data_IF_226669969781
#
_entry.id   IF_226669969781
#
_cell.length_a   1.000
_cell.length_b   1.000
_cell.length_c   1.000
_cell.angle_alpha   90.00
_cell.angle_beta   90.00
_cell.angle_gamma   90.00
#
_symmetry.space_group_name_H-M   'P 1'
#
loop_
_entity.id
_entity.type
_entity.pdbx_description
1 polymer ?
#
# COMPACT_ATOMS: atom_id res chain seq x y z
N UNK A 1 -25.44 18.28 42.85
CA UNK A 1 -24.10 17.56 41.47
C UNK A 1 -23.95 16.54 40.97
N UNK A 2 -24.12 16.36 39.77
CA UNK A 2 -24.27 15.73 39.08
C UNK A 2 -23.62 15.26 37.84
N UNK A 3 -22.55 15.19 37.66
CA UNK A 3 -21.96 14.85 36.31
C UNK A 3 -22.54 13.95 35.18
N UNK A 4 -22.89 14.61 34.23
CA UNK A 4 -23.40 14.18 33.06
C UNK A 4 -22.53 13.99 32.15
N UNK A 5 -22.03 12.62 31.77
CA UNK A 5 -21.01 12.03 30.67
C UNK A 5 -21.36 12.60 29.73
N UNK A 6 -20.71 13.19 28.79
CA UNK A 6 -21.13 13.44 27.59
C UNK A 6 -20.44 12.40 26.94
N UNK A 7 -21.63 11.57 26.26
CA UNK A 7 -21.31 10.35 25.07
C UNK A 7 -20.94 11.14 23.45
N UNK A 8 -19.25 10.88 23.96
CA UNK A 8 -18.67 11.30 22.56
C UNK A 8 -19.25 10.76 21.16
N UNK A 9 -20.11 10.92 20.37
CA UNK A 9 -20.38 10.34 19.22
C UNK A 9 -19.23 10.48 18.42
N UNK A 10 -18.59 10.32 17.63
CA UNK A 10 -17.58 10.08 16.94
C UNK A 10 -18.71 10.37 15.87
N UNK A 11 -18.73 11.45 15.40
CA UNK A 11 -18.99 12.25 13.63
C UNK A 11 -17.71 11.10 12.90
N UNK A 12 -18.06 10.37 12.58
CA UNK A 12 -18.08 9.25 11.33
C UNK A 12 -18.73 10.36 10.21
N UNK A 13 -17.77 11.67 10.45
CA UNK A 13 -18.36 12.06 8.77
C UNK A 13 -18.10 11.56 7.74
N UNK A 14 -18.85 10.97 6.83
CA UNK A 14 -19.08 10.56 5.61
C UNK A 14 -18.42 11.53 4.93
N UNK A 15 -17.07 10.67 4.00
CA UNK A 15 -16.53 10.68 3.01
C UNK A 15 -17.74 10.84 2.19
N UNK A 16 -18.42 11.81 1.62
CA UNK A 16 -19.88 11.76 0.83
C UNK A 16 -19.41 12.20 -0.54
N UNK A 17 -19.38 11.42 -1.34
CA UNK A 17 -19.01 10.24 -2.87
C UNK A 17 -19.14 12.05 -3.43
N UNK A 18 -17.73 12.92 -3.39
CA UNK A 18 -17.76 14.30 -4.22
C UNK A 18 -17.54 14.31 -5.43
N UNK A 19 -17.17 12.67 -5.52
CA UNK A 19 -16.74 12.34 -7.42
C UNK A 19 -17.84 12.26 -8.32
N UNK A 20 -18.83 12.35 -7.81
CA UNK A 20 -20.27 12.14 -8.64
C UNK A 20 -21.41 13.35 -8.14
N UNK A 21 -21.44 13.70 -9.28
CA UNK A 21 -22.87 15.14 -9.58
C UNK A 21 -24.34 14.26 -9.04
N UNK A 22 -24.98 14.76 -8.26
CA UNK A 22 -25.79 14.36 -7.72
C UNK A 22 -27.15 14.40 -9.13
N UNK A 23 -28.43 13.47 -9.41
CA UNK A 23 -28.95 13.29 -10.59
C UNK A 23 -30.30 14.51 -10.61
N UNK A 24 -29.55 15.74 -10.06
CA UNK A 24 -30.23 17.00 -9.96
C UNK A 24 -29.85 18.30 -9.92
N UNK A 25 -28.11 18.19 -10.46
CA UNK A 25 -27.22 19.30 -9.62
C UNK A 25 -27.42 20.18 -11.17
N UNK A 26 -27.70 21.59 -11.14
CA UNK A 26 -27.52 22.33 -11.84
C UNK A 26 -26.37 23.35 -11.41
N UNK A 27 -24.58 22.12 -12.15
CA UNK A 27 -23.73 22.84 -12.19
C UNK A 27 -23.18 24.09 -13.10
N UNK A 28 -22.72 25.07 -13.23
CA UNK A 28 -22.54 25.90 -14.08
C UNK A 28 -21.30 24.98 -15.25
N UNK A 29 -20.69 24.68 -14.27
CA UNK A 29 -19.68 23.97 -15.29
C UNK A 29 -19.51 22.24 -14.89
N UNK A 30 -19.04 21.24 -16.42
CA UNK A 30 -19.31 20.07 -15.99
C UNK A 30 -17.71 19.42 -16.53
N UNK A 31 -17.41 19.27 -15.63
CA UNK A 31 -15.93 18.13 -16.39
C UNK A 31 -16.83 16.64 -16.62
N UNK A 32 -16.35 15.92 -17.71
CA UNK A 32 -16.16 14.56 -17.42
C UNK A 32 -15.20 13.88 -17.83
N UNK A 33 -14.95 13.05 -16.67
CA UNK A 33 -12.91 11.91 -17.24
C UNK A 33 -13.90 10.85 -17.93
N UNK A 34 -13.83 10.20 -18.57
CA UNK A 34 -14.17 8.86 -19.84
C UNK A 34 -12.77 7.91 -19.06
N UNK A 35 -13.20 6.80 -19.31
CA UNK A 35 -12.28 5.80 -19.19
C UNK A 35 -10.58 5.66 -19.94
N UNK A 36 -10.85 6.02 -20.88
CA UNK A 36 -9.03 6.55 -21.51
C UNK A 36 -8.49 7.54 -21.03
N UNK A 37 -9.26 8.71 -20.48
CA UNK A 37 -8.48 9.35 -19.32
C UNK A 37 -8.06 8.78 -18.08
N UNK A 38 -8.57 7.87 -17.07
CA UNK A 38 -7.98 7.19 -16.10
C UNK A 38 -6.88 5.97 -16.68
N UNK A 39 -7.38 5.47 -17.65
CA UNK A 39 -5.86 4.38 -18.27
C UNK A 39 -4.85 5.02 -18.42
N UNK A 40 -5.00 6.73 -18.98
CA UNK A 40 -3.80 7.64 -18.93
C UNK A 40 -3.09 7.97 -17.93
N UNK A 41 -4.21 8.22 -16.59
CA UNK A 41 -3.56 8.62 -15.16
C UNK A 41 -2.75 7.22 -14.16
N UNK A 42 -3.42 5.91 -14.77
CA UNK A 42 -2.96 5.02 -14.35
C UNK A 42 -1.63 4.48 -15.22
N UNK A 43 -1.13 4.77 -16.22
CA UNK A 43 0.00 4.43 -16.60
C UNK A 43 0.76 5.27 -16.15
N UNK A 44 0.41 6.72 -15.71
CA UNK A 44 1.09 7.97 -15.16
C UNK A 44 1.43 7.37 -13.81
N UNK A 45 0.63 6.81 -12.79
CA UNK A 45 1.05 5.72 -11.58
C UNK A 45 1.46 4.66 -11.81
N UNK A 46 1.73 3.85 -12.90
CA UNK A 46 2.64 3.04 -13.25
C UNK A 46 3.82 3.14 -13.00
N UNK A 47 4.65 4.52 -14.02
CA UNK A 47 5.39 4.96 -14.20
C UNK A 47 6.05 5.42 -12.29
N UNK A 48 5.19 6.18 -11.73
CA UNK A 48 5.47 6.37 -10.43
C UNK A 48 6.46 5.48 -9.24
N UNK A 49 5.14 4.09 -9.66
CA UNK A 49 5.59 3.00 -8.72
C UNK A 49 7.02 2.70 -9.26
N UNK A 50 7.22 2.61 -10.53
CA UNK A 50 9.01 1.55 -11.38
C UNK A 50 9.65 2.95 -11.13
N UNK A 51 9.45 4.00 -10.75
CA UNK A 51 10.89 4.43 -10.03
C UNK A 51 10.86 4.99 -8.75
N UNK A 52 9.47 4.74 -8.15
CA UNK A 52 10.03 4.01 -6.25
C UNK A 52 10.43 2.95 -6.32
N UNK A 53 10.20 1.65 -6.39
CA UNK A 53 10.95 0.94 -6.89
C UNK A 53 12.62 0.55 -7.46
N UNK A 54 12.41 1.10 -8.39
CA UNK A 54 13.71 1.35 -8.79
C UNK A 54 15.03 2.63 -7.74
N UNK A 55 14.33 3.42 -7.25
CA UNK A 55 15.62 4.51 -6.48
C UNK A 55 15.01 3.90 -5.74
N UNK A 56 13.61 3.93 -4.88
CA UNK A 56 13.26 4.54 -3.33
C UNK A 56 14.07 3.23 -2.59
N UNK A 57 13.47 3.68 -1.07
CA UNK A 57 13.84 2.72 -0.08
C UNK A 57 12.78 2.37 0.77
N UNK A 58 12.72 0.65 0.31
CA UNK A 58 11.63 0.27 1.14
C UNK A 58 12.02 -0.38 2.06
N UNK A 59 11.70 0.21 3.43
CA UNK A 59 12.15 0.47 4.91
C UNK A 59 11.20 -0.61 6.08
N UNK A 60 11.44 -1.60 6.32
CA UNK A 60 11.23 -2.50 7.43
C UNK A 60 11.45 -3.36 8.21
N UNK A 61 11.71 -3.02 9.63
CA UNK A 61 12.14 -3.64 10.78
C UNK A 61 10.92 -4.25 11.27
N UNK A 62 11.22 -5.37 11.60
CA UNK A 62 9.90 -6.42 12.43
C UNK A 62 11.21 -7.14 13.30
N UNK A 63 10.56 -8.36 14.22
CA UNK A 63 10.41 -8.78 15.14
C UNK A 63 9.80 -9.07 15.90
N UNK A 64 9.68 -10.94 16.21
CA UNK A 64 9.10 -11.85 16.69
C UNK A 64 9.60 -12.46 17.45
N UNK A 65 9.05 -12.91 18.31
CA UNK A 65 9.44 -14.11 19.37
C UNK A 65 9.09 -15.61 18.90
N UNK A 66 10.39 -16.13 18.75
CA UNK A 66 9.58 -17.86 18.05
C UNK A 66 9.67 -18.75 19.46
N UNK A 67 10.16 -18.35 20.42
CA UNK A 67 10.16 -18.42 21.89
C UNK A 67 10.17 -17.49 22.90
N UNK A 68 10.09 -18.15 24.33
CA UNK A 68 10.07 -17.57 25.61
C UNK A 68 11.54 -16.74 24.89
N UNK A 69 12.33 -17.33 24.70
CA UNK A 69 13.89 -16.66 24.78
C UNK A 69 14.56 -16.78 23.66
N UNK A 70 14.05 -16.84 22.40
CA UNK A 70 14.75 -16.82 21.41
C UNK A 70 13.52 -16.01 20.49
N UNK A 71 14.43 -14.38 19.88
CA UNK A 71 13.68 -13.79 19.23
C UNK A 71 15.01 -13.67 17.67
N UNK A 72 13.43 -13.57 16.69
CA UNK A 72 13.79 -13.16 15.59
C UNK A 72 13.77 -11.80 15.08
N UNK A 73 14.27 -11.29 14.08
CA UNK A 73 14.37 -9.53 13.78
C UNK A 73 15.03 -9.49 12.28
N UNK A 74 13.74 -9.13 11.39
CA UNK A 74 14.25 -8.73 10.03
C UNK A 74 14.24 -7.42 10.23
N UNK A 75 15.54 -6.94 9.44
CA UNK A 75 15.43 -5.81 8.46
C UNK A 75 15.87 -5.72 7.37
N UNK A 76 15.30 -4.62 6.39
CA UNK A 76 14.87 -4.47 4.87
C UNK A 76 16.18 -3.41 4.69
N UNK A 77 17.11 -3.92 3.44
CA UNK A 77 18.14 -2.57 2.87
C UNK A 77 17.30 -1.71 2.08
N UNK A 78 17.61 -2.24 1.19
CA UNK A 78 17.13 -1.95 -0.52
C UNK A 78 16.45 -3.10 -1.24
N UNK A 79 15.60 -2.91 -2.42
CA UNK A 79 15.15 -3.29 -3.22
C UNK A 79 16.25 -3.66 -3.89
N UNK A 80 16.53 -5.16 -4.03
CA UNK A 80 17.27 -5.33 -4.99
C UNK A 80 17.26 -5.98 -6.42
N UNK A 81 15.47 -6.43 -6.61
CA UNK A 81 15.43 -6.61 -7.99
C UNK A 81 13.42 -6.32 -8.15
N UNK A 82 13.19 -5.63 -8.97
CA UNK A 82 12.04 -4.96 -9.72
C UNK A 82 12.02 -5.66 -11.08
N UNK A 83 10.58 -6.30 -11.27
CA UNK A 83 10.55 -6.71 -12.67
C UNK A 83 9.19 -5.74 -12.98
N UNK A 84 9.78 -4.63 -13.68
CA UNK A 84 8.67 -3.48 -13.72
C UNK A 84 7.83 -3.68 -15.45
N UNK A 85 8.05 -4.67 -16.10
CA UNK A 85 7.12 -5.29 -17.51
C UNK A 85 6.29 -5.77 -16.86
N UNK A 86 5.78 -6.39 -16.20
CA UNK A 86 5.25 -7.17 -15.22
C UNK A 86 3.86 -6.62 -14.26
N UNK A 87 4.58 -5.69 -13.93
CA UNK A 87 3.71 -4.58 -13.12
C UNK A 87 2.82 -3.85 -14.03
N UNK A 88 1.32 -4.22 -13.53
CA UNK A 88 0.25 -3.41 -14.16
C UNK A 88 -0.62 -2.73 -13.10
N UNK A 89 -0.85 -1.48 -13.68
CA UNK A 89 -1.70 -0.95 -12.94
C UNK A 89 -2.76 -0.35 -13.71
N UNK A 90 -4.06 -0.40 -12.99
CA UNK A 90 -5.61 0.12 -13.68
C UNK A 90 -6.14 1.21 -12.66
N UNK A 91 -6.66 1.82 -13.59
CA UNK A 91 -7.90 3.02 -12.75
C UNK A 91 -9.16 2.87 -12.86
N UNK A 92 -10.02 2.34 -12.28
CA UNK A 92 -11.32 2.54 -12.97
C UNK A 92 -12.73 2.88 -11.81
N UNK A 93 -13.97 3.40 -11.98
CA UNK A 93 -15.02 4.07 -11.33
C UNK A 93 -15.49 2.89 -11.06
N UNK A 94 -16.25 2.66 -9.63
CA UNK A 94 -16.91 1.88 -9.17
C UNK A 94 -17.95 3.04 -8.76
N UNK A 95 -19.51 2.21 -9.10
CA UNK A 95 -20.67 3.10 -8.97
C UNK A 95 -20.84 3.23 -7.72
N UNK A 96 -21.18 4.44 -6.68
CA UNK A 96 -21.05 4.53 -4.99
C UNK A 96 -20.37 4.31 -4.47
N UNK A 97 -18.69 3.96 -4.97
CA UNK A 97 -17.72 3.91 -4.22
C UNK A 97 -16.55 4.87 -4.51
N UNK A 98 -16.71 5.23 -5.99
CA UNK A 98 -15.38 6.23 -6.22
C UNK A 98 -14.67 5.72 -7.05
N UNK A 99 -13.39 6.59 -6.84
CA UNK A 99 -12.24 5.52 -7.94
C UNK A 99 -11.41 4.96 -7.33
N UNK A 100 -11.23 3.65 -7.99
CA UNK A 100 -10.05 2.85 -7.55
C UNK A 100 -9.06 2.75 -8.08
N UNK A 101 -8.15 2.40 -7.82
CA UNK A 101 -6.87 2.15 -8.42
C UNK A 101 -6.31 1.31 -7.98
N UNK A 102 -5.76 0.30 -8.83
CA UNK A 102 -5.31 -1.03 -8.39
C UNK A 102 -3.99 -1.52 -9.27
N UNK A 103 -2.89 -1.92 -8.24
CA UNK A 103 -1.86 -2.18 -8.84
C UNK A 103 -1.36 -3.48 -8.65
N UNK A 104 -0.98 -4.24 -9.82
CA UNK A 104 -1.15 -6.06 -9.64
C UNK A 104 0.43 -6.45 -10.26
N UNK A 105 0.38 -7.84 -10.24
CA UNK A 105 1.80 -8.15 -10.72
C UNK A 105 2.92 -7.71 -10.35
N UNK A 106 3.22 -7.72 -8.39
CA UNK A 106 3.67 -6.83 -8.41
C UNK A 106 4.92 -8.67 -8.39
N UNK A 107 6.30 -8.01 -8.83
CA UNK A 107 7.40 -9.25 -8.23
C UNK A 107 8.38 -8.56 -8.10
N UNK A 108 9.09 -8.24 -6.68
CA UNK A 108 9.95 -7.64 -5.85
C UNK A 108 10.69 -8.39 -5.20
N UNK A 109 12.08 -8.37 -4.85
CA UNK A 109 13.20 -8.85 -4.28
C UNK A 109 13.59 -7.53 -3.40
N UNK A 110 13.85 -8.10 -2.27
CA UNK A 110 14.11 -6.84 -0.81
C UNK A 110 15.26 -7.71 -0.49
N UNK A 111 16.51 -7.13 -0.03
CA UNK A 111 17.59 -7.33 0.66
C UNK A 111 17.62 -7.22 2.11
N UNK A 112 17.55 -8.64 2.81
CA UNK A 112 17.26 -8.13 4.24
C UNK A 112 18.48 -8.72 5.23
N UNK A 113 18.56 -8.18 5.88
CA UNK A 113 19.57 -8.75 7.59
C UNK A 113 18.76 -9.34 8.43
N UNK A 114 18.63 -10.68 8.69
CA UNK A 114 18.23 -11.12 10.11
C UNK A 114 19.21 -11.44 11.46
N UNK A 115 18.80 -11.13 12.31
CA UNK A 115 18.88 -11.70 13.93
C UNK A 115 18.08 -12.55 14.48
N UNK A 116 18.96 -13.17 15.07
CA UNK A 116 17.99 -14.55 16.34
C UNK A 116 19.01 -14.05 17.32
N UNK A 117 18.45 -13.41 18.15
CA UNK A 117 18.82 -13.81 19.34
C UNK A 117 18.29 -14.48 20.57
N UNK A 118 19.11 -15.47 21.03
CA UNK A 118 19.52 -16.22 21.79
C UNK A 118 20.10 -16.09 23.35
N UNK A 119 19.70 -16.60 24.41
CA UNK A 119 20.45 -16.32 25.55
C UNK A 119 22.15 -17.16 25.11
N UNK A 120 22.46 -18.19 24.12
CA UNK A 120 23.43 -18.79 24.32
C UNK A 120 24.37 -17.59 23.27
N UNK A 121 23.71 -16.31 22.53
CA UNK A 121 24.02 -15.51 21.72
C UNK A 121 23.69 -14.82 20.84
N UNK A 122 24.21 -13.90 19.94
CA UNK A 122 22.96 -13.09 18.47
C UNK A 122 24.22 -13.84 17.42
N UNK A 123 22.87 -14.36 16.76
CA UNK A 123 23.06 -14.86 15.23
C UNK A 123 22.60 -13.83 14.10
N UNK A 124 23.71 -13.93 13.02
CA UNK A 124 22.95 -12.86 12.18
C UNK A 124 23.52 -14.00 10.75
N UNK A 125 22.81 -13.03 9.75
CA UNK A 125 22.61 -13.46 8.33
C UNK A 125 22.25 -12.47 7.53
N UNK A 126 22.06 -12.89 5.91
CA UNK A 126 21.62 -11.56 5.28
C UNK A 126 20.68 -12.94 4.14
N UNK A 127 19.53 -12.52 3.84
CA UNK A 127 18.43 -13.42 3.13
C UNK A 127 17.92 -12.05 2.15
N UNK A 128 17.13 -13.15 1.09
CA UNK A 128 16.45 -11.89 0.60
C UNK A 128 14.96 -12.50 0.69
N UNK A 129 14.33 -11.33 1.01
CA UNK A 129 13.21 -11.38 1.00
C UNK A 129 12.28 -11.28 -0.53
N UNK A 130 11.62 -12.38 -1.01
CA UNK A 130 10.29 -12.60 -2.53
C UNK A 130 9.22 -12.20 -2.17
N UNK A 131 8.96 -11.06 -2.90
CA UNK A 131 7.35 -10.96 -2.77
C UNK A 131 7.51 -10.94 -4.60
N UNK A 132 6.55 -12.58 -4.68
CA UNK A 132 6.01 -13.00 -5.96
C UNK A 132 4.54 -12.76 -6.29
N UNK A 133 4.20 -12.87 -7.54
CA UNK A 133 2.77 -12.94 -7.66
C UNK A 133 1.96 -14.20 -7.44
N UNK A 134 1.13 -13.73 -6.31
CA UNK A 134 0.43 -15.27 -6.29
C UNK A 134 -0.35 -16.27 -6.79
N UNK A 135 0.10 -17.15 -7.39
CA UNK A 135 -0.01 -18.09 -8.06
C UNK A 135 -1.51 -18.27 -7.56
N UNK A 136 -2.92 -18.28 -7.73
CA UNK A 136 -4.11 -18.91 -7.37
C UNK A 136 -4.13 -20.56 -8.60
#
# INVERSE_FOLDING_TARGET
>A
MALTKKHLTLLSGAVENSFFTNPNSHAGFVTRINQKALDLLADYLKERVNRFMYHGEIIFNFSAPLTNEVTFGLISTKAIGYDSKIFKSKLFIVPGQGIIWMGSHLNLSIGTFFKISSPAGDFYGSAVLQIDRCKK
#
